data_IF_880557202885
#
_entry.id   IF_880557202885
#
_cell.length_a   1.000
_cell.length_b   1.000
_cell.length_c   1.000
_cell.angle_alpha   90.00
_cell.angle_beta   90.00
_cell.angle_gamma   90.00
#
_symmetry.space_group_name_H-M   'P 1'
#
loop_
_entity.id
_entity.type
_entity.pdbx_description
1 polymer ?
#
# COMPACT_ATOMS: atom_id res chain seq x y z
N UNK A 1 12.04 25.24 8.12
CA UNK A 1 13.05 26.23 6.78
C UNK A 1 12.36 25.15 5.20
N UNK A 2 12.17 26.72 4.40
CA UNK A 2 11.16 25.87 3.37
C UNK A 2 11.90 26.25 2.44
N UNK A 3 11.99 25.57 0.89
CA UNK A 3 12.66 25.89 0.01
C UNK A 3 12.13 26.52 -1.32
N UNK A 4 12.41 28.01 -1.94
CA UNK A 4 11.91 29.05 -2.25
C UNK A 4 12.50 29.30 -3.39
N UNK A 5 12.22 29.18 -4.68
CA UNK A 5 13.13 29.71 -6.34
C UNK A 5 12.93 31.40 -6.37
N UNK A 6 13.54 31.52 -6.20
CA UNK A 6 13.74 33.45 -6.40
C UNK A 6 13.73 33.61 -8.05
N UNK A 7 13.08 34.99 -8.43
CA UNK A 7 13.13 35.70 -9.67
C UNK A 7 13.58 35.27 -10.71
N UNK A 8 15.46 35.42 -10.21
CA UNK A 8 17.17 34.91 -10.69
C UNK A 8 16.56 33.65 -11.28
N UNK A 9 16.09 32.89 -10.94
CA UNK A 9 15.81 31.27 -11.22
C UNK A 9 16.52 30.22 -10.11
N UNK A 10 17.38 31.12 -9.21
CA UNK A 10 18.25 30.13 -8.20
C UNK A 10 16.68 29.63 -7.20
N UNK A 11 17.42 28.53 -6.05
CA UNK A 11 16.46 28.22 -5.39
C UNK A 11 17.36 28.40 -3.50
N UNK A 12 16.72 28.58 -2.81
CA UNK A 12 17.05 28.75 -1.82
C UNK A 12 16.64 28.12 -0.51
N UNK A 13 17.27 27.81 0.72
CA UNK A 13 15.85 27.24 2.14
C UNK A 13 16.50 28.36 2.74
N UNK A 14 15.04 28.85 3.62
CA UNK A 14 15.15 29.84 4.62
C UNK A 14 13.90 29.66 5.22
N UNK A 15 13.78 30.66 6.60
CA UNK A 15 12.10 30.78 6.51
C UNK A 15 11.40 31.69 6.30
N UNK A 16 10.36 31.47 6.05
CA UNK A 16 9.27 32.51 5.51
C UNK A 16 9.00 33.88 5.54
N UNK A 17 9.56 34.66 6.88
CA UNK A 17 9.77 36.02 7.06
C UNK A 17 10.91 36.73 6.84
N UNK A 18 12.17 35.46 6.50
CA UNK A 18 13.33 36.04 5.72
C UNK A 18 12.99 36.25 4.40
N UNK A 19 12.41 35.38 3.58
CA UNK A 19 11.86 35.37 2.45
C UNK A 19 11.23 36.15 1.98
N UNK A 20 10.36 36.41 3.09
CA UNK A 20 9.01 37.73 2.67
C UNK A 20 9.70 39.25 2.80
N UNK A 21 10.88 38.81 3.61
CA UNK A 21 11.30 40.34 3.97
C UNK A 21 12.77 40.94 2.96
N UNK A 22 13.20 39.73 2.19
CA UNK A 22 14.59 40.11 1.12
C UNK A 22 14.05 39.36 -0.10
N UNK A 23 13.17 38.84 -0.40
CA UNK A 23 13.22 38.13 -1.46
C UNK A 23 11.01 37.99 -1.63
N UNK A 24 10.48 39.13 -1.87
CA UNK A 24 9.44 39.06 -2.46
C UNK A 24 8.58 38.24 -3.19
N UNK A 25 9.31 38.39 -4.34
CA UNK A 25 8.97 37.64 -5.29
C UNK A 25 9.49 35.94 -5.69
N UNK A 26 10.21 35.49 -4.30
CA UNK A 26 10.59 34.21 -4.27
C UNK A 26 9.10 33.48 -4.26
N UNK A 27 8.86 32.31 -5.26
CA UNK A 27 7.79 31.28 -5.25
C UNK A 27 7.98 30.25 -4.17
N UNK A 28 7.66 30.09 -3.23
CA UNK A 28 7.60 28.73 -2.60
C UNK A 28 7.27 27.54 -3.64
N UNK A 29 8.51 26.72 -3.45
CA UNK A 29 9.05 25.24 -4.15
C UNK A 29 8.07 24.32 -3.11
N UNK A 30 7.16 23.86 -3.35
CA UNK A 30 6.49 22.60 -2.75
C UNK A 30 7.18 21.26 -2.57
N UNK A 31 7.72 21.05 -1.18
CA UNK A 31 8.02 19.92 -1.08
C UNK A 31 7.62 18.73 -1.79
N UNK A 32 8.50 17.84 -2.72
CA UNK A 32 8.04 16.48 -3.22
C UNK A 32 7.11 15.53 -2.14
N UNK A 33 5.94 15.07 -2.62
CA UNK A 33 5.25 14.31 -2.06
C UNK A 33 6.22 12.97 -1.81
N UNK A 34 6.44 12.25 -0.26
CA UNK A 34 6.99 11.38 -0.30
C UNK A 34 6.42 10.47 -1.38
N UNK A 35 7.51 9.59 -2.31
CA UNK A 35 7.29 8.60 -3.19
C UNK A 35 7.55 7.54 -2.57
N UNK A 36 6.09 6.35 -1.88
CA UNK A 36 6.39 5.29 -1.64
C UNK A 36 7.58 4.24 -2.12
N UNK A 37 7.83 3.49 -1.67
CA UNK A 37 9.22 2.78 -2.07
C UNK A 37 8.24 1.72 -2.95
N UNK A 38 8.88 1.25 -4.01
CA UNK A 38 8.32 0.27 -5.09
C UNK A 38 8.14 -0.97 -4.36
N UNK A 39 8.28 -1.03 -3.21
CA UNK A 39 7.81 -2.69 -2.45
C UNK A 39 6.78 -2.14 -1.07
N UNK A 40 6.03 -1.08 -1.44
CA UNK A 40 5.69 -0.47 -0.21
C UNK A 40 4.25 -1.12 0.11
N UNK A 41 3.64 -1.67 -0.81
CA UNK A 41 2.41 -2.30 -0.87
C UNK A 41 2.69 -3.88 -1.48
N UNK A 42 4.20 -4.67 -1.22
CA UNK A 42 4.22 -5.75 -1.16
C UNK A 42 4.49 -6.51 0.08
N UNK A 43 3.73 -8.06 0.20
CA UNK A 43 3.63 -8.13 1.67
C UNK A 43 3.98 -9.85 1.72
N UNK A 44 4.05 -10.62 2.81
CA UNK A 44 4.76 -11.73 2.55
C UNK A 44 3.29 -12.39 2.75
N UNK A 45 3.55 -13.81 1.89
CA UNK A 45 2.38 -14.19 1.50
C UNK A 45 1.74 -14.83 3.67
N UNK A 46 2.55 -15.23 4.26
CA UNK A 46 1.66 -15.35 5.68
C UNK A 46 1.33 -14.10 6.26
N UNK A 47 1.35 -12.88 6.09
CA UNK A 47 0.66 -11.40 6.28
C UNK A 47 -0.39 -11.34 5.28
N UNK A 48 -0.38 -11.28 4.49
CA UNK A 48 -1.78 -11.40 3.41
C UNK A 48 -2.48 -12.39 3.89
N UNK A 49 -2.15 -13.39 4.50
CA UNK A 49 -3.70 -14.71 4.59
C UNK A 49 -3.89 -13.98 6.53
N UNK A 50 -2.80 -13.55 7.18
CA UNK A 50 -3.27 -12.68 8.06
C UNK A 50 -4.69 -11.81 7.95
N UNK A 51 -4.52 -10.96 7.13
CA UNK A 51 -5.21 -9.75 6.56
C UNK A 51 -7.12 -10.41 6.59
N UNK A 52 -7.12 -11.95 6.17
CA UNK A 52 -8.61 -12.52 6.47
C UNK A 52 -9.16 -12.33 8.30
N UNK A 53 -8.01 -12.87 8.92
CA UNK A 53 -8.26 -12.90 10.36
C UNK A 53 -9.07 -11.58 11.20
N UNK A 54 -8.86 -10.48 10.86
CA UNK A 54 -9.39 -8.92 10.83
C UNK A 54 -10.33 -9.01 10.51
N UNK A 55 -11.34 -9.81 9.96
CA UNK A 55 -13.15 -10.03 9.45
C UNK A 55 -13.54 -11.10 9.49
N UNK A 56 -13.79 -10.88 11.42
CA UNK A 56 -14.72 -12.63 11.44
C UNK A 56 -13.78 -13.85 11.87
N UNK A 57 -12.25 -13.47 11.93
CA UNK A 57 -11.53 -14.82 11.56
C UNK A 57 -11.42 -15.82 10.45
N UNK A 58 -11.33 -15.62 9.19
CA UNK A 58 -12.14 -15.74 8.19
C UNK A 58 -10.68 -16.92 7.41
N UNK A 59 -9.71 -16.70 8.00
CA UNK A 59 -8.03 -17.60 7.38
C UNK A 59 -8.23 -18.96 7.66
N UNK A 60 -8.58 -19.39 8.59
CA UNK A 60 -8.69 -20.79 8.41
C UNK A 60 -9.59 -21.20 8.12
N UNK A 61 -10.69 -20.85 7.85
CA UNK A 61 -11.93 -21.28 6.84
C UNK A 61 -11.52 -21.28 5.44
N UNK A 62 -11.32 -20.18 5.01
CA UNK A 62 -10.38 -20.19 3.50
C UNK A 62 -9.44 -21.39 3.73
N UNK A 63 -8.33 -21.11 3.95
CA UNK A 63 -7.50 -22.21 4.37
C UNK A 63 -7.77 -23.91 4.26
N UNK A 64 -8.47 -24.31 5.16
CA UNK A 64 -9.41 -25.31 5.31
C UNK A 64 -10.50 -25.69 4.06
N UNK A 65 -10.66 -24.87 3.48
CA UNK A 65 -11.76 -25.06 2.09
C UNK A 65 -11.71 -26.67 1.32
N UNK A 66 -12.56 -27.01 1.24
CA UNK A 66 -12.41 -27.93 0.38
C UNK A 66 -12.50 -27.76 -1.04
N UNK A 67 -13.22 -26.56 -1.32
CA UNK A 67 -14.24 -26.10 -2.65
C UNK A 67 -13.08 -25.66 -3.89
N UNK A 68 -13.10 -26.09 -4.42
CA UNK A 68 -11.34 -25.84 -5.91
C UNK A 68 -11.44 -24.46 -6.16
N UNK A 69 -12.29 -23.77 -6.04
CA UNK A 69 -12.33 -22.33 -6.50
C UNK A 69 -11.55 -21.69 -5.53
N UNK A 70 -11.68 -21.81 -4.20
CA UNK A 70 -11.11 -21.50 -2.96
C UNK A 70 -9.41 -22.02 -2.89
N UNK A 71 -9.48 -23.23 -3.08
CA UNK A 71 -8.25 -23.86 -3.58
C UNK A 71 -7.09 -23.17 -4.09
N UNK A 72 -7.58 -22.92 -5.62
CA UNK A 72 -6.86 -22.18 -6.25
C UNK A 72 -6.45 -20.87 -6.16
N UNK A 73 -7.24 -20.06 -5.47
CA UNK A 73 -6.78 -18.93 -4.95
C UNK A 73 -5.97 -19.50 -3.88
N UNK A 74 -6.05 -20.02 -2.91
CA UNK A 74 -5.23 -20.31 -1.78
C UNK A 74 -3.40 -20.85 -2.70
N UNK A 75 -3.83 -21.23 -3.52
CA UNK A 75 -2.45 -22.11 -4.05
C UNK A 75 -1.89 -21.02 -4.57
N UNK A 76 -2.66 -20.60 -6.17
CA UNK A 76 -2.24 -18.99 -6.56
C UNK A 76 -0.99 -18.26 -5.66
N UNK A 77 -1.75 -17.79 -4.85
CA UNK A 77 -0.98 -16.84 -3.20
C UNK A 77 0.09 -17.01 -2.83
N UNK A 78 0.44 -18.65 -2.47
CA UNK A 78 1.16 -19.88 -1.71
C UNK A 78 2.29 -19.91 -2.56
N UNK A 79 2.08 -19.84 -3.65
CA UNK A 79 3.35 -20.16 -5.05
C UNK A 79 4.55 -19.00 -4.85
N UNK A 80 3.74 -17.70 -4.59
CA UNK A 80 4.14 -16.37 -4.90
C UNK A 80 5.34 -16.25 -3.58
N UNK A 81 6.47 -15.57 -4.03
CA UNK A 81 7.60 -15.12 -3.47
C UNK A 81 7.05 -14.11 -2.71
N UNK A 82 6.21 -12.82 -2.74
CA UNK A 82 5.22 -12.04 -1.86
C UNK A 82 3.70 -12.02 -2.58
N UNK A 83 2.69 -11.06 -1.48
CA UNK A 83 1.77 -10.51 -2.47
C UNK A 83 1.87 -9.09 -2.50
N UNK A 84 1.68 -8.77 -4.13
CA UNK A 84 1.84 -7.00 -4.44
C UNK A 84 0.33 -6.67 -4.27
N UNK A 85 -0.72 -5.90 -3.39
CA UNK A 85 -1.73 -5.42 -3.32
C UNK A 85 -2.36 -4.69 -4.35
N UNK A 86 -1.28 -4.23 -5.16
CA UNK A 86 -1.46 -3.18 -6.57
C UNK A 86 -1.76 -4.05 -7.47
N UNK A 87 -1.74 -5.33 -7.29
CA UNK A 87 -1.72 -6.16 -8.33
C UNK A 87 -3.32 -6.28 -9.04
N UNK A 88 -3.21 -6.32 -10.31
CA UNK A 88 -4.54 -5.78 -11.38
C UNK A 88 -5.59 -7.37 -10.92
N UNK A 89 -5.13 -8.41 -10.69
CA UNK A 89 -5.86 -9.78 -11.00
C UNK A 89 -6.23 -9.88 -9.47
N UNK A 90 -6.04 -9.59 -7.91
CA UNK A 90 -5.68 -9.65 -7.05
C UNK A 90 -7.24 -9.51 -6.70
N UNK A 91 -7.73 -8.49 -6.96
CA UNK A 91 -9.38 -7.97 -6.76
C UNK A 91 -10.03 -9.27 -7.26
N UNK A 92 -9.85 -9.89 -8.24
CA UNK A 92 -11.11 -10.72 -8.88
C UNK A 92 -10.83 -12.05 -7.65
N UNK A 93 -9.54 -12.20 -7.32
CA UNK A 93 -8.96 -13.63 -6.88
C UNK A 93 -9.92 -12.98 -4.85
N UNK A 94 -10.22 -12.24 -4.72
CA UNK A 94 -10.49 -11.70 -3.55
C UNK A 94 -12.24 -11.96 -4.00
N UNK A 95 -12.65 -11.38 -5.04
CA UNK A 95 -14.12 -11.77 -5.58
C UNK A 95 -14.60 -13.11 -5.29
N UNK A 96 -13.81 -13.95 -5.79
CA UNK A 96 -14.46 -15.32 -5.94
C UNK A 96 -14.46 -16.07 -4.34
N UNK A 97 -13.46 -15.53 -3.13
CA UNK A 97 -13.59 -15.91 -2.20
C UNK A 97 -14.83 -15.46 -1.20
N UNK A 98 -15.74 -14.15 -1.63
CA UNK A 98 -16.91 -13.63 -1.36
C UNK A 98 -17.72 -13.91 -1.89
N UNK A 99 -17.90 -14.46 -3.24
CA UNK A 99 -19.15 -15.00 -4.04
C UNK A 99 -19.03 -16.52 -3.14
N UNK A 100 -18.33 -17.19 -2.56
CA UNK A 100 -17.99 -18.51 -1.86
C UNK A 100 -18.69 -18.30 -0.08
N UNK A 101 -19.01 -16.70 0.15
CA UNK A 101 -19.73 -16.91 1.67
C UNK A 101 -18.74 -16.29 2.26
N UNK A 102 -17.61 -16.23 2.02
CA UNK A 102 -16.38 -15.96 2.90
C UNK A 102 -16.86 -14.24 3.24
N UNK A 103 -17.10 -13.96 4.49
CA UNK A 103 -16.98 -12.68 4.70
C UNK A 103 -15.40 -11.38 5.43
N UNK A 104 -15.20 -11.85 3.86
CA UNK A 104 -14.00 -10.60 4.10
C UNK A 104 -14.27 -9.44 3.61
N UNK A 105 -13.58 -8.24 3.88
CA UNK A 105 -13.59 -6.60 3.45
C UNK A 105 -12.22 -6.62 2.41
N UNK A 106 -13.21 -7.13 1.27
CA UNK A 106 -11.72 -6.51 0.03
C UNK A 106 -11.04 -5.31 -0.17
N UNK A 107 -12.11 -4.16 0.08
CA UNK A 107 -11.57 -2.92 -0.04
C UNK A 107 -10.45 -2.66 1.26
N UNK A 108 -10.78 -3.38 2.49
CA UNK A 108 -9.79 -3.35 3.36
C UNK A 108 -8.53 -3.74 2.92
N UNK A 109 -8.34 -4.91 2.86
CA UNK A 109 -7.48 -5.99 2.47
C UNK A 109 -6.44 -5.40 1.20
N UNK A 110 -7.23 -4.54 0.22
CA UNK A 110 -6.25 -4.01 -0.28
C UNK A 110 -5.55 -2.41 -0.38
N UNK A 111 -6.41 -1.71 0.72
CA UNK A 111 -6.10 -0.69 0.97
C UNK A 111 -5.17 -0.45 2.24
N UNK A 112 -5.67 -1.27 3.21
CA UNK A 112 -4.91 -0.93 5.05
C UNK A 112 -3.10 -1.10 4.02
N UNK A 113 -2.47 -0.07 4.64
CA UNK A 113 -1.37 0.00 4.65
C UNK A 113 -0.56 -1.38 4.99
N UNK A 114 1.07 -1.27 4.11
CA UNK A 114 1.57 -2.56 4.95
C UNK A 114 2.39 -2.21 6.02
N UNK A 115 2.39 -3.12 6.80
CA UNK A 115 3.36 -2.48 8.18
C UNK A 115 4.95 -2.43 7.59
N UNK A 116 6.00 -2.13 8.44
CA UNK A 116 7.14 -2.47 7.69
C UNK A 116 7.76 -3.80 8.20
N UNK A 117 7.41 -4.51 9.32
CA UNK A 117 7.56 -5.80 9.75
C UNK A 117 6.70 -6.59 8.66
N UNK A 118 5.87 -6.54 8.33
CA UNK A 118 5.16 -7.47 7.00
C UNK A 118 5.39 -7.03 5.79
N UNK A 119 5.66 -5.94 5.18
CA UNK A 119 6.87 -5.70 3.88
C UNK A 119 8.08 -6.88 3.30
N UNK A 120 7.74 -7.00 2.77
CA UNK A 120 8.56 -8.04 1.68
C UNK A 120 9.59 -7.08 1.38
N UNK A 121 11.19 -7.51 1.52
CA UNK A 121 12.03 -6.52 1.06
C UNK A 121 13.32 -6.80 0.25
N UNK A 122 13.41 -8.22 -0.25
CA UNK A 122 13.82 -8.24 -1.02
C UNK A 122 15.01 -9.81 -0.89
#
# INVERSE_FOLDING_TARGET
>A
MATYKLSNGNTIVADAAFVAANYPDAVLVPEPAPVDPPNAWWLYVGAFFDRFDTYGGQKLAILSSADLTVQAVVKDASVRKYIDLKRADLPGALDMLIAKGFAIDKTAILTTPVAIEDRYVG
#
